data_IF_836953557629
#
_entry.id   IF_836953557629
#
_cell.length_a   1.000
_cell.length_b   1.000
_cell.length_c   1.000
_cell.angle_alpha   90.00
_cell.angle_beta   90.00
_cell.angle_gamma   90.00
#
_symmetry.space_group_name_H-M   'P 1'
#
loop_
_entity.id
_entity.type
_entity.pdbx_description
1 polymer ?
#
# COMPACT_ATOMS: atom_id res chain seq x y z
N UNK A 1 -16.32 -8.11 -10.11
CA UNK A 1 -15.98 -7.50 -11.58
C UNK A 1 -15.68 -5.83 -11.44
N UNK A 2 -14.59 -5.35 -11.69
CA UNK A 2 -13.52 -3.68 -11.05
C UNK A 2 -14.63 -3.49 -12.43
N UNK A 3 -15.09 -2.27 -12.35
CA UNK A 3 -15.71 -1.46 -13.04
C UNK A 3 -14.84 -0.47 -14.22
N UNK A 4 -14.81 -0.89 -15.34
CA UNK A 4 -14.04 0.14 -16.01
C UNK A 4 -15.12 1.63 -16.21
N UNK A 5 -14.21 2.93 -15.01
CA UNK A 5 -14.87 4.42 -15.18
C UNK A 5 -15.38 4.90 -16.41
N UNK A 6 -13.85 4.45 -17.04
CA UNK A 6 -13.84 5.04 -18.20
C UNK A 6 -14.90 5.26 -19.22
N UNK A 7 -14.69 3.54 -19.43
CA UNK A 7 -15.36 3.04 -20.72
C UNK A 7 -17.60 3.25 -19.95
N UNK A 8 -17.81 2.92 -18.61
CA UNK A 8 -18.57 3.58 -18.37
C UNK A 8 -19.09 5.38 -18.73
N UNK A 9 -18.18 6.07 -18.75
CA UNK A 9 -18.38 7.16 -19.08
C UNK A 9 -18.44 7.66 -20.56
N UNK A 10 -17.65 6.73 -21.15
CA UNK A 10 -17.94 7.06 -22.78
C UNK A 10 -19.26 6.54 -23.25
N UNK A 11 -19.40 5.21 -22.48
CA UNK A 11 -21.12 4.66 -23.22
C UNK A 11 -21.84 5.56 -22.55
N UNK A 12 -22.25 6.52 -21.37
CA UNK A 12 -23.13 7.26 -20.98
C UNK A 12 -22.54 8.46 -20.30
N UNK A 13 -22.26 9.63 -21.10
CA UNK A 13 -21.90 10.60 -20.49
C UNK A 13 -22.41 11.34 -19.11
N UNK A 14 -23.84 11.47 -19.49
CA UNK A 14 -24.77 11.34 -18.31
C UNK A 14 -25.22 10.90 -16.83
N UNK A 15 -24.29 9.44 -16.91
CA UNK A 15 -23.95 9.29 -15.76
C UNK A 15 -23.04 10.30 -14.40
N UNK A 16 -22.01 10.22 -15.43
CA UNK A 16 -21.39 11.96 -14.67
C UNK A 16 -21.76 12.52 -14.33
N UNK A 17 -22.52 13.66 -15.65
CA UNK A 17 -23.02 14.62 -14.98
C UNK A 17 -24.12 14.94 -13.95
N UNK A 18 -25.23 13.82 -13.94
CA UNK A 18 -25.96 13.24 -12.89
C UNK A 18 -25.31 13.36 -11.40
N UNK A 19 -24.40 12.54 -10.75
CA UNK A 19 -23.14 12.23 -10.16
C UNK A 19 -22.94 13.50 -9.83
N UNK A 20 -22.54 14.20 -11.04
CA UNK A 20 -21.82 15.92 -9.79
C UNK A 20 -22.28 16.85 -10.20
N UNK A 21 -23.64 16.81 -10.65
CA UNK A 21 -24.45 17.32 -10.31
C UNK A 21 -25.45 17.57 -8.87
N UNK A 22 -25.47 16.33 -8.19
CA UNK A 22 -25.37 16.45 -6.41
C UNK A 22 -25.11 17.60 -5.56
N UNK A 23 -24.97 17.05 -4.21
CA UNK A 23 -24.58 18.72 -3.50
C UNK A 23 -23.32 18.87 -2.83
N UNK A 24 -22.35 17.41 -3.71
CA UNK A 24 -20.86 17.91 -3.42
C UNK A 24 -20.47 18.41 -4.53
N UNK A 25 -20.94 18.43 -5.92
CA UNK A 25 -20.36 18.40 -7.14
C UNK A 25 -19.41 17.48 -7.43
N UNK A 26 -18.70 17.49 -8.79
CA UNK A 26 -17.34 16.85 -9.48
C UNK A 26 -16.57 15.65 -7.84
N UNK A 27 -16.16 16.53 -7.50
CA UNK A 27 -15.09 16.28 -6.46
C UNK A 27 -15.50 14.75 -5.36
N UNK A 28 -16.95 15.30 -4.89
CA UNK A 28 -17.49 14.05 -4.30
C UNK A 28 -17.73 12.95 -4.97
N UNK A 29 -18.58 13.14 -6.46
CA UNK A 29 -18.51 11.87 -7.79
C UNK A 29 -17.47 11.59 -7.71
N UNK A 30 -16.20 11.83 -8.14
CA UNK A 30 -15.10 11.17 -8.08
C UNK A 30 -14.73 10.27 -6.39
N UNK A 31 -14.59 10.97 -5.51
CA UNK A 31 -14.06 10.49 -4.50
C UNK A 31 -15.70 9.39 -3.99
N UNK A 32 -16.48 9.25 -4.57
CA UNK A 32 -17.38 8.15 -4.61
C UNK A 32 -17.07 6.93 -5.58
N UNK A 33 -16.65 7.68 -6.82
CA UNK A 33 -16.19 6.48 -7.81
C UNK A 33 -14.62 5.86 -7.22
N UNK A 34 -13.90 6.64 -6.15
CA UNK A 34 -12.18 5.72 -5.59
C UNK A 34 -13.20 5.01 -4.82
N UNK A 35 -14.12 5.56 -3.94
CA UNK A 35 -14.24 4.30 -2.86
C UNK A 35 -15.19 3.02 -3.22
N UNK A 36 -15.42 3.57 -4.40
CA UNK A 36 -16.44 1.87 -5.15
C UNK A 36 -15.26 1.34 -5.93
N UNK A 37 -14.51 2.18 -6.20
CA UNK A 37 -13.31 0.96 -6.84
C UNK A 37 -12.65 0.42 -6.24
N UNK A 38 -11.94 0.76 -4.87
CA UNK A 38 -11.23 0.00 -3.97
C UNK A 38 -12.23 -0.76 -3.19
N UNK A 39 -13.37 -0.59 -3.43
CA UNK A 39 -14.42 -1.60 -2.83
C UNK A 39 -14.51 -2.86 -3.51
N UNK A 40 -14.56 -2.61 -5.08
CA UNK A 40 -15.08 -3.81 -6.20
C UNK A 40 -13.46 -4.13 -6.30
N UNK A 41 -11.98 -3.65 -5.70
CA UNK A 41 -10.58 -4.45 -5.97
C UNK A 41 -10.32 -5.29 -4.74
N UNK A 42 -11.04 -4.86 -3.75
CA UNK A 42 -11.02 -6.13 -2.31
C UNK A 42 -11.88 -6.76 -2.55
N UNK A 43 -12.71 -7.02 -3.12
CA UNK A 43 -13.97 -7.95 -3.20
C UNK A 43 -14.20 -8.63 -4.84
N UNK A 44 -12.55 -8.62 -5.04
CA UNK A 44 -12.76 -9.23 -6.50
C UNK A 44 -11.63 -10.17 -6.43
N UNK A 45 -11.27 -11.14 -7.39
CA UNK A 45 -9.95 -12.12 -7.69
C UNK A 45 -9.15 -11.26 -8.75
N UNK A 46 -9.33 -10.00 -8.43
CA UNK A 46 -8.48 -9.11 -9.60
C UNK A 46 -7.34 -8.39 -9.20
N UNK A 47 -6.07 -8.40 -10.00
CA UNK A 47 -5.15 -7.43 -8.62
C UNK A 47 -4.50 -6.45 -10.35
N UNK A 48 -3.82 -5.16 -9.90
CA UNK A 48 -2.81 -4.88 -11.02
C UNK A 48 -2.21 -5.45 -11.83
N UNK A 49 -2.22 -5.28 -13.51
CA UNK A 49 -1.23 -5.78 -14.04
C UNK A 49 0.02 -4.71 -13.93
N UNK A 50 0.27 -3.80 -14.10
CA UNK A 50 1.27 -2.87 -13.23
C UNK A 50 1.97 -3.06 -12.00
N UNK A 51 2.63 -4.67 -12.18
CA UNK A 51 3.02 -5.40 -10.96
C UNK A 51 4.56 -4.61 -10.74
N UNK A 52 4.89 -4.23 -9.63
CA UNK A 52 6.52 -3.64 -9.13
C UNK A 52 6.57 -4.60 -8.67
N UNK A 53 7.87 -5.14 -8.82
CA UNK A 53 8.56 -6.33 -7.91
C UNK A 53 7.89 -7.67 -8.27
N UNK A 54 7.28 -8.12 -9.28
CA UNK A 54 6.60 -8.88 -9.46
C UNK A 54 7.23 -10.50 -9.04
N UNK A 55 8.63 -10.87 -8.98
CA UNK A 55 9.17 -11.79 -8.28
C UNK A 55 9.37 -11.98 -7.16
N UNK A 56 9.20 -10.73 -6.21
CA UNK A 56 9.26 -11.01 -5.27
C UNK A 56 7.18 -11.40 -4.50
N UNK A 57 6.30 -10.90 -5.28
CA UNK A 57 4.66 -11.31 -5.01
C UNK A 57 4.76 -12.93 -5.29
N UNK A 58 4.87 -13.47 -6.81
CA UNK A 58 5.24 -15.02 -6.94
C UNK A 58 6.26 -15.63 -6.22
N UNK A 59 7.40 -14.98 -5.46
CA UNK A 59 7.90 -15.95 -4.22
C UNK A 59 7.20 -15.60 -3.09
N UNK A 60 6.28 -15.19 -2.55
CA UNK A 60 5.56 -15.57 -1.84
C UNK A 60 3.93 -16.49 -2.36
N UNK A 61 4.38 -16.88 -3.73
CA UNK A 61 3.46 -17.99 -4.03
C UNK A 61 2.10 -16.87 -4.85
N UNK A 62 2.21 -15.67 -4.67
CA UNK A 62 0.92 -15.11 -5.56
C UNK A 62 0.81 -15.67 -7.08
N UNK A 63 0.12 -16.13 -7.58
CA UNK A 63 -0.27 -15.96 -9.38
C UNK A 63 -0.89 -15.25 -9.97
N UNK A 64 0.04 -15.11 -10.52
CA UNK A 64 -0.60 -13.57 -11.78
C UNK A 64 -0.95 -14.53 -13.24
N UNK A 65 -2.61 -14.04 -13.60
CA UNK A 65 -2.98 -14.68 -15.08
C UNK A 65 -2.22 -13.65 -16.33
N UNK A 66 -3.05 -13.82 -17.18
CA UNK A 66 -3.21 -12.58 -18.35
C UNK A 66 -4.09 -11.60 -18.03
N UNK A 67 -3.65 -10.27 -18.45
CA UNK A 67 -4.20 -8.66 -18.29
C UNK A 67 -5.63 -9.25 -19.39
N UNK A 68 -6.79 -8.47 -18.08
CA UNK A 68 -8.23 -8.79 -18.99
C UNK A 68 -8.39 -8.21 -20.33
N UNK A 69 -8.99 -8.54 -21.37
CA UNK A 69 -9.10 -8.67 -22.55
C UNK A 69 -9.94 -6.73 -22.40
N UNK A 70 -10.97 -6.92 -21.32
CA UNK A 70 -11.57 -5.65 -21.38
C UNK A 70 -11.16 -4.56 -20.48
N UNK A 71 -10.09 -4.75 -20.18
CA UNK A 71 -9.92 -3.81 -18.63
C UNK A 71 -8.58 -4.51 -18.65
N UNK A 72 -7.23 -3.46 -19.85
CA UNK A 72 -5.65 -4.24 -19.18
C UNK A 72 -5.68 -4.22 -18.42
N UNK A 73 -5.78 -3.14 -17.33
CA UNK A 73 -5.27 -2.47 -15.98
C UNK A 73 -5.11 -3.51 -15.00
N UNK A 74 -6.13 -4.61 -15.25
CA UNK A 74 -6.37 -5.80 -13.87
C UNK A 74 -6.02 -6.97 -14.58
N UNK A 75 -5.75 -8.42 -13.98
CA UNK A 75 -5.44 -9.22 -14.38
C UNK A 75 -5.89 -10.34 -13.32
N UNK A 76 -6.58 -11.48 -13.27
CA UNK A 76 -6.61 -12.66 -12.93
C UNK A 76 -5.32 -13.00 -11.49
N UNK A 77 -5.61 -13.16 -10.32
CA UNK A 77 -4.73 -13.15 -9.61
C UNK A 77 -5.39 -14.34 -8.53
N UNK A 78 -4.70 -15.38 -8.21
CA UNK A 78 -4.15 -16.75 -7.27
C UNK A 78 -3.70 -16.52 -5.81
N UNK A 79 -4.14 -16.08 -4.92
CA UNK A 79 -3.44 -15.41 -3.66
C UNK A 79 -3.31 -17.29 -2.85
N UNK A 80 -2.26 -16.99 -1.70
CA UNK A 80 -2.19 -18.08 -1.57
C UNK A 80 -3.16 -18.21 -0.18
N UNK A 81 -3.25 -19.42 0.01
CA UNK A 81 -4.37 -19.79 1.50
C UNK A 81 -4.23 -18.66 2.44
N UNK A 82 -5.25 -18.25 3.15
CA UNK A 82 -5.11 -17.90 4.07
C UNK A 82 -5.04 -16.03 3.62
N UNK A 83 -4.27 -15.36 2.78
CA UNK A 83 -4.33 -14.49 2.30
C UNK A 83 -5.32 -13.89 1.64
N UNK A 84 -5.50 -12.86 1.95
CA UNK A 84 -6.67 -11.48 1.74
C UNK A 84 -6.41 -10.24 1.16
N UNK A 85 -7.10 -9.62 0.36
CA UNK A 85 -7.47 -8.30 0.36
C UNK A 85 -7.79 -7.44 1.48
N UNK A 86 -7.28 -6.15 1.52
CA UNK A 86 -8.10 -5.71 2.56
C UNK A 86 -8.27 -4.07 2.23
N UNK A 87 -9.25 -2.99 2.47
CA UNK A 87 -9.36 -1.90 2.50
C UNK A 87 -8.42 -0.69 2.98
N UNK A 88 -8.00 0.12 2.69
CA UNK A 88 -7.33 1.24 3.64
C UNK A 88 -7.85 2.21 4.07
N UNK A 89 -7.79 3.27 4.88
CA UNK A 89 -8.36 4.43 5.40
C UNK A 89 -8.45 5.39 4.71
N UNK A 90 -7.27 4.68 3.34
CA UNK A 90 -7.38 5.80 1.65
C UNK A 90 -8.19 5.35 0.64
N UNK A 91 -9.17 6.00 -0.18
CA UNK A 91 -9.96 5.51 -0.91
C UNK A 91 -9.04 4.87 -2.46
N UNK A 92 -8.34 5.30 -2.42
CA UNK A 92 -7.24 4.76 -3.33
C UNK A 92 -6.50 3.65 -2.74
N UNK A 93 -6.10 3.67 -1.76
CA UNK A 93 -5.30 2.27 -1.23
C UNK A 93 -5.54 0.91 -0.64
N UNK A 94 -5.20 -0.06 -1.03
CA UNK A 94 -5.25 -1.43 -0.44
C UNK A 94 -4.45 -2.34 -0.11
N UNK A 95 -4.10 -3.41 0.87
CA UNK A 95 -3.26 -4.05 1.06
C UNK A 95 -3.70 -5.81 0.52
N UNK A 96 -2.79 -6.34 0.77
CA UNK A 96 -2.82 -7.41 0.40
C UNK A 96 -2.01 -7.55 1.85
N UNK A 97 -2.84 -8.72 2.60
CA UNK A 97 -2.69 -9.30 4.27
C UNK A 97 -2.21 -11.04 3.98
N UNK A 98 -1.44 -11.57 4.37
CA UNK A 98 -1.41 -12.82 4.62
C UNK A 98 -2.15 -13.52 5.52
N UNK A 99 -1.78 -14.74 5.39
CA UNK A 99 -2.65 -15.78 6.63
C UNK A 99 -2.35 -15.34 8.33
N UNK A 100 -0.85 -14.67 8.58
CA UNK A 100 -0.99 -14.28 9.88
C UNK A 100 -0.76 -12.72 9.85
N UNK A 101 -2.16 -12.24 9.12
CA UNK A 101 -1.98 -10.62 9.35
C UNK A 101 -1.31 -9.78 9.10
N UNK A 102 0.35 -10.72 8.80
CA UNK A 102 1.16 -9.10 7.54
C UNK A 102 0.96 -8.76 6.75
N UNK A 103 1.24 -7.38 6.07
CA UNK A 103 1.23 -6.57 4.79
C UNK A 103 2.01 -6.91 4.21
N UNK A 104 1.72 -8.08 3.12
CA UNK A 104 2.74 -8.01 2.23
C UNK A 104 3.34 -7.22 0.70
N UNK A 105 1.74 -6.71 0.07
CA UNK A 105 1.77 -5.66 -0.68
C UNK A 105 1.16 -4.61 -0.56
N UNK A 106 1.36 -3.70 -1.14
CA UNK A 106 0.58 -2.24 -1.28
C UNK A 106 0.11 -1.77 -2.23
N UNK A 107 -1.43 -1.94 -2.71
CA UNK A 107 -2.14 -1.78 -3.73
C UNK A 107 -2.81 0.01 -4.07
N UNK A 108 -2.22 0.50 -4.84
CA UNK A 108 -2.82 1.74 -5.49
C UNK A 108 -3.94 1.63 -6.64
N UNK A 109 -5.10 1.99 -6.70
CA UNK A 109 -6.41 1.97 -7.52
C UNK A 109 -6.81 3.44 -7.50
N UNK A 110 -6.67 4.55 -8.25
CA UNK A 110 -7.54 5.57 -8.91
C UNK A 110 -8.19 5.05 -9.90
N UNK A 111 -10.02 5.34 -9.37
CA UNK A 111 -10.87 4.51 -10.25
C UNK A 111 -11.76 6.12 -11.13
N UNK A 112 -10.56 7.39 -10.86
CA UNK A 112 -11.60 8.51 -11.64
C UNK A 112 -11.43 8.26 -13.01
N UNK A 113 -12.16 8.60 -13.83
CA UNK A 113 -12.72 8.25 -14.76
C UNK A 113 -11.90 8.37 -15.94
N UNK A 114 -11.12 10.06 -15.90
CA UNK A 114 -10.41 10.59 -16.32
C UNK A 114 -9.13 10.11 -16.75
N UNK A 115 -8.53 9.51 -15.84
CA UNK A 115 -7.44 9.58 -15.36
C UNK A 115 -7.28 8.22 -14.52
N UNK A 116 -7.62 6.94 -14.95
CA UNK A 116 -7.42 5.92 -14.28
C UNK A 116 -6.27 5.27 -13.99
N UNK A 117 -5.56 4.88 -12.74
CA UNK A 117 -4.12 3.85 -12.30
C UNK A 117 -4.47 2.79 -11.56
N UNK A 118 -3.61 2.00 -11.73
CA UNK A 118 -3.92 0.77 -10.90
C UNK A 118 -2.24 0.15 -10.66
N UNK A 119 -1.62 -0.11 -9.74
CA UNK A 119 -0.39 -0.73 -9.18
C UNK A 119 -0.27 -1.35 -8.33
N UNK A 120 0.50 -2.58 -8.13
CA UNK A 120 1.10 -3.11 -6.77
C UNK A 120 2.43 -3.32 -6.79
N UNK A 121 2.39 -3.10 -5.74
CA UNK A 121 4.12 -3.17 -4.66
C UNK A 121 4.21 -3.77 -3.63
N UNK A 122 5.49 -4.85 -3.54
CA UNK A 122 5.55 -5.51 -1.96
C UNK A 122 6.20 -4.23 -1.25
N UNK A 123 5.45 -4.78 0.14
CA UNK A 123 5.72 -4.65 0.96
C UNK A 123 7.18 -4.36 1.20
N UNK A 124 8.33 -3.50 1.77
CA UNK A 124 9.51 -3.57 2.23
C UNK A 124 9.58 -3.85 3.98
N UNK A 125 10.84 -4.68 4.34
CA UNK A 125 11.16 -5.02 5.60
C UNK A 125 11.20 -3.70 6.48
N UNK A 126 11.73 -2.17 6.05
CA UNK A 126 11.85 -1.08 6.34
C UNK A 126 10.11 -0.76 6.96
N UNK A 127 9.34 -0.97 5.17
CA UNK A 127 7.81 -0.15 5.47
C UNK A 127 7.06 -1.02 6.75
N UNK A 128 7.33 -2.26 6.69
CA UNK A 128 6.77 -3.37 7.79
C UNK A 128 7.18 -2.32 9.30
N UNK A 129 8.29 -2.72 9.20
CA UNK A 129 9.10 -1.87 10.52
C UNK A 129 8.35 -0.80 10.88
N UNK A 130 8.07 0.54 10.14
CA UNK A 130 7.59 1.68 10.28
C UNK A 130 6.25 1.43 10.80
N UNK A 131 5.16 0.76 10.01
CA UNK A 131 4.16 0.81 10.77
C UNK A 131 4.22 -0.44 11.78
N UNK A 132 5.29 -0.86 12.26
CA UNK A 132 4.97 -1.37 13.82
C UNK A 132 5.50 0.27 14.73
N UNK A 133 6.05 0.79 14.34
CA UNK A 133 6.34 2.00 15.09
C UNK A 133 5.85 2.74 14.90
N UNK A 134 5.25 3.11 14.14
CA UNK A 134 3.84 4.62 13.79
C UNK A 134 2.28 4.20 14.20
N UNK A 135 1.96 2.81 13.67
CA UNK A 135 1.04 2.84 13.99
C UNK A 135 0.83 1.24 14.84
N UNK A 136 1.68 0.85 15.55
CA UNK A 136 1.67 -0.72 16.43
C UNK A 136 1.08 -1.67 16.11
N UNK A 137 1.63 -1.54 14.62
CA UNK A 137 1.18 -3.23 13.80
C UNK A 137 2.37 -4.41 14.73
N UNK A 138 1.64 -5.31 14.93
CA UNK A 138 2.36 -6.68 15.66
C UNK A 138 3.91 -6.54 14.39
N UNK A 139 4.76 -6.94 15.00
CA UNK A 139 5.80 -6.87 14.19
C UNK A 139 6.14 -8.81 14.22
N UNK A 140 5.94 -10.10 13.65
CA UNK A 140 5.79 -11.20 13.27
C UNK A 140 6.92 -11.21 12.27
N UNK A 141 8.03 -12.14 12.36
CA UNK A 141 9.30 -12.71 11.58
C UNK A 141 9.01 -13.71 11.58
N UNK A 142 9.61 -14.30 10.28
CA UNK A 142 9.61 -15.58 9.62
C UNK A 142 10.59 -15.78 9.02
N UNK A 143 11.46 -16.92 8.41
CA UNK A 143 12.24 -17.96 8.05
C UNK A 143 12.95 -16.56 6.32
N UNK A 144 11.90 -16.29 6.09
CA UNK A 144 11.72 -15.45 4.22
C UNK A 144 12.34 -14.32 3.99
N UNK A 145 11.40 -13.96 4.48
CA UNK A 145 11.12 -12.09 4.49
C UNK A 145 11.82 -11.12 5.59
N UNK A 146 10.72 -11.62 6.28
CA UNK A 146 10.94 -10.62 8.06
C UNK A 146 11.79 -11.92 9.46
N UNK A 147 12.61 -11.66 8.35
CA UNK A 147 13.74 -12.66 9.22
C UNK A 147 14.39 -11.70 10.40
N UNK A 148 14.52 -11.95 11.70
CA UNK A 148 15.42 -11.73 12.93
C UNK A 148 16.50 -10.41 12.21
N UNK A 149 17.30 -10.99 11.15
CA UNK A 149 18.06 -10.61 10.57
C UNK A 149 17.97 -9.72 10.05
N UNK A 150 17.06 -9.81 8.38
CA UNK A 150 16.33 -8.70 7.64
C UNK A 150 15.40 -7.26 9.00
N UNK A 151 14.86 -7.67 10.12
CA UNK A 151 14.92 -6.86 10.51
C UNK A 151 15.73 -5.96 11.32
N UNK A 152 16.92 -6.58 11.97
CA UNK A 152 18.03 -5.85 12.22
C UNK A 152 18.52 -4.89 10.86
N UNK A 153 18.92 -5.24 10.29
CA UNK A 153 19.20 -4.45 8.95
C UNK A 153 18.63 -3.80 8.67
N UNK A 154 17.00 -3.63 8.83
CA UNK A 154 16.16 -2.46 8.59
C UNK A 154 16.25 -1.57 9.59
N UNK A 155 16.07 -1.65 10.98
CA UNK A 155 16.64 -0.87 12.00
C UNK A 155 17.69 -0.23 11.76
N UNK A 156 18.78 -0.89 11.45
CA UNK A 156 19.72 0.39 11.31
C UNK A 156 20.02 1.20 10.01
N UNK A 157 19.24 0.71 8.99
CA UNK A 157 18.88 1.64 7.80
C UNK A 157 17.77 3.04 8.48
N UNK A 158 16.95 2.65 9.21
CA UNK A 158 15.75 2.97 9.62
C UNK A 158 16.20 4.69 10.58
N UNK A 159 17.37 4.18 11.10
CA UNK A 159 18.42 4.70 12.40
C UNK A 159 18.81 5.53 11.49
N UNK A 160 19.49 5.10 10.73
CA UNK A 160 20.35 6.19 9.69
C UNK A 160 20.10 6.69 8.70
N UNK A 161 18.70 7.06 8.44
CA UNK A 161 17.73 8.10 8.26
C UNK A 161 17.28 8.67 9.13
N UNK A 162 16.87 8.15 10.20
CA UNK A 162 16.45 8.86 11.17
C UNK A 162 17.85 10.31 12.14
N UNK A 163 18.46 9.93 11.67
CA UNK A 163 19.92 10.39 11.95
C UNK A 163 20.06 11.83 11.01
N UNK A 164 20.17 11.47 9.77
CA UNK A 164 20.27 12.33 8.57
C UNK A 164 19.10 13.40 8.64
N UNK A 165 17.81 13.26 9.48
CA UNK A 165 16.76 13.95 9.44
C UNK A 165 17.24 14.84 10.33
N UNK A 166 18.05 14.29 12.04
CA UNK A 166 18.06 14.60 12.78
C UNK A 166 19.44 15.97 12.77
N UNK A 167 20.59 16.33 11.78
CA UNK A 167 21.53 16.74 11.61
C UNK A 167 20.66 17.91 10.47
N UNK A 168 20.00 17.46 9.39
CA UNK A 168 18.95 18.59 8.56
C UNK A 168 18.32 19.29 9.07
N UNK A 169 17.46 18.92 10.27
CA UNK A 169 16.82 19.82 11.01
C UNK A 169 17.31 20.70 12.19
N UNK A 170 18.75 20.03 12.68
CA UNK A 170 19.58 20.64 13.87
C UNK A 170 20.39 22.11 12.70
N UNK A 171 20.81 21.79 11.30
CA UNK A 171 21.60 22.86 10.38
C UNK A 171 20.88 23.78 10.33
N UNK A 172 19.10 23.68 10.70
CA UNK A 172 18.11 25.00 9.65
C UNK A 172 17.43 25.82 11.36
N UNK A 173 18.00 25.10 12.45
CA UNK A 173 17.59 25.46 13.79
C UNK A 173 16.20 25.02 14.36
N UNK A 174 15.48 23.35 13.47
CA UNK A 174 13.94 23.43 14.27
C UNK A 174 14.22 22.98 14.99
N UNK A 175 14.43 22.43 16.39
CA UNK A 175 14.23 21.84 17.33
C UNK A 175 13.09 20.90 17.61
N UNK A 176 12.49 21.17 17.16
CA UNK A 176 10.46 20.46 17.05
C UNK A 176 11.11 18.94 16.44
N UNK A 177 11.75 19.35 15.05
CA UNK A 177 12.07 18.25 14.50
C UNK A 177 13.02 17.53 14.63
N UNK A 178 14.38 17.82 15.34
CA UNK A 178 15.20 17.61 15.83
C UNK A 178 14.71 16.37 16.60
N UNK A 179 13.79 16.64 18.02
CA UNK A 179 13.25 16.18 19.17
C UNK A 179 12.49 14.88 18.53
N UNK A 180 11.82 15.01 17.32
CA UNK A 180 10.93 13.99 16.89
C UNK A 180 11.61 13.09 16.22
N UNK A 181 12.72 12.95 15.11
CA UNK A 181 13.33 11.97 15.09
C UNK A 181 14.60 11.48 15.82
N UNK A 182 15.00 12.03 16.96
CA UNK A 182 15.49 11.57 17.89
C UNK A 182 14.70 10.36 18.90
N UNK A 183 13.42 10.82 19.07
CA UNK A 183 12.33 9.83 19.47
C UNK A 183 12.24 8.14 18.81
N UNK A 184 12.25 8.72 17.24
CA UNK A 184 11.59 8.04 16.20
C UNK A 184 13.34 7.35 15.80
N UNK A 185 14.05 7.57 16.08
CA UNK A 185 15.80 6.71 16.15
C UNK A 185 16.00 5.76 17.67
N UNK A 186 15.51 6.41 18.93
CA UNK A 186 14.86 5.41 19.91
C UNK A 186 14.34 4.55 19.54
N UNK A 187 13.06 4.68 19.28
CA UNK A 187 11.98 3.26 18.80
C UNK A 187 12.94 2.89 17.73
N UNK A 188 13.63 2.68 16.71
CA UNK A 188 13.79 1.92 15.77
C UNK A 188 15.26 0.73 16.79
N UNK A 189 16.28 1.80 17.55
CA UNK A 189 16.74 0.90 18.53
C UNK A 189 16.49 0.21 19.47
N UNK A 190 15.37 0.36 20.09
CA UNK A 190 14.33 -0.43 20.70
C UNK A 190 14.26 -2.09 20.41
N UNK A 191 13.78 -1.64 19.03
CA UNK A 191 13.06 -2.96 18.56
C UNK A 191 14.44 -3.91 18.11
N UNK A 192 15.76 -2.73 17.46
CA UNK A 192 16.71 -3.49 17.72
C UNK A 192 17.44 -4.32 18.32
N UNK A 193 17.53 -3.93 20.04
CA UNK A 193 17.83 -4.93 20.63
C UNK A 193 16.99 -6.08 21.08
N UNK A 194 15.68 -6.33 20.42
CA UNK A 194 15.17 -7.00 20.61
C UNK A 194 15.69 -8.46 19.51
N UNK A 195 16.16 -8.50 18.50
CA UNK A 195 17.15 -8.87 17.54
C UNK A 195 18.15 -9.23 17.30
N UNK A 196 18.90 -8.48 18.47
CA UNK A 196 20.18 -8.48 18.35
C UNK A 196 20.53 -9.93 19.02
N UNK A 197 21.37 -11.03 18.34
CA UNK A 197 21.34 -12.21 19.13
C UNK A 197 22.99 -12.46 19.66
#
# INVERSE_FOLDING_TARGET
>A
MIKNTTAAVRQNPLVFIDAASGSGGADQAIAEQEKAGQAQLVNSDRLPADIRGREVLEGFGVVFGEPDAADPMFCPATLPEGWRREASDHDMWSYLVDGQGRRRASIFYKAAFYDREAFIRPETVVGYLWSHVHNGTALLTDDVWATPAALADACVLAMEHAQEEIDTWARIGNAKYVEKYTAQCEKYAAVLAQYRV
#
